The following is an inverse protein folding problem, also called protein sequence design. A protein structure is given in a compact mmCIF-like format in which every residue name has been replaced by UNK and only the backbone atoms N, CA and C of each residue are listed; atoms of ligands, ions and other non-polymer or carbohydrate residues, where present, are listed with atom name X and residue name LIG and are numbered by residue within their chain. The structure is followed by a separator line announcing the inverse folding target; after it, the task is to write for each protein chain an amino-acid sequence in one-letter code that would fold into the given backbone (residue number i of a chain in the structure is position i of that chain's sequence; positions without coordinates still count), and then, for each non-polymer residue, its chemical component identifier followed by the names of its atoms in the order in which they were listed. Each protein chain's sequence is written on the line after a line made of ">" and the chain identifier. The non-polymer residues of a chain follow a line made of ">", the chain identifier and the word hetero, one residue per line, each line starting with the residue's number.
data_IF_392385278732
#
_entry.id   IF_392385278732
#
_cell.length_a   1.000
_cell.length_b   1.000
_cell.length_c   1.000
_cell.angle_alpha   90.00
_cell.angle_beta   90.00
_cell.angle_gamma   90.00
#
_symmetry.space_group_name_H-M   'P 1'
#
loop_
_entity.id
_entity.type
_entity.pdbx_description
1 polymer ?
#
# COMPACT_ATOMS: atom_id res chain seq x y z
N UNK A 1 -24.62 -22.88 -4.11
CA UNK A 1 -24.65 -21.34 -4.41
C UNK A 1 -23.54 -21.26 -5.78
N UNK A 2 -24.10 -20.38 -6.80
CA UNK A 2 -23.16 -20.36 -7.83
C UNK A 2 -22.84 -18.49 -7.77
N UNK A 3 -21.69 -18.01 -7.90
CA UNK A 3 -21.12 -16.94 -7.76
C UNK A 3 -20.07 -16.97 -6.95
N UNK A 4 -19.46 -15.28 -7.16
CA UNK A 4 -18.73 -15.13 -5.96
C UNK A 4 -19.74 -14.30 -4.32
N UNK A 5 -18.85 -15.15 -2.94
CA UNK A 5 -19.77 -14.15 -2.17
C UNK A 5 -18.44 -14.21 -1.03
N UNK A 6 -18.01 -12.75 -0.59
CA UNK A 6 -16.98 -12.52 0.26
C UNK A 6 -17.87 -13.03 1.73
N UNK A 7 -17.48 -13.19 2.39
CA UNK A 7 -17.61 -13.65 4.28
C UNK A 7 -16.72 -12.92 5.01
N UNK A 8 -16.90 -12.67 5.70
CA UNK A 8 -16.63 -11.36 6.82
C UNK A 8 -16.81 -12.01 8.32
N UNK A 9 -15.82 -12.08 9.23
CA UNK A 9 -15.74 -12.69 10.32
C UNK A 9 -14.75 -12.24 11.55
N UNK A 10 -15.22 -13.10 12.71
CA UNK A 10 -13.86 -13.06 13.37
C UNK A 10 -13.74 -13.96 14.02
N UNK A 11 -12.14 -14.86 14.10
CA UNK A 11 -12.02 -15.60 15.19
C UNK A 11 -10.97 -15.72 16.30
N UNK A 12 -11.45 -15.85 17.24
CA UNK A 12 -10.74 -15.13 18.96
C UNK A 12 -10.55 -14.10 18.83
N UNK A 13 -11.42 -13.32 17.91
CA UNK A 13 -11.07 -11.46 18.46
C UNK A 13 -10.30 -11.17 16.84
N UNK A 14 -9.67 -11.52 16.26
CA UNK A 14 -9.27 -11.05 14.98
C UNK A 14 -9.81 -11.42 13.96
N UNK A 15 -10.11 -10.68 13.13
CA UNK A 15 -10.64 -10.31 11.19
C UNK A 15 -10.12 -11.77 10.44
N UNK A 16 -11.12 -12.03 10.42
CA UNK A 16 -11.03 -12.90 8.87
C UNK A 16 -11.89 -12.65 8.18
N UNK A 17 -11.37 -13.21 6.74
CA UNK A 17 -12.05 -12.96 5.52
C UNK A 17 -11.85 -14.33 4.83
N UNK A 18 -13.19 -14.40 3.90
CA UNK A 18 -12.80 -15.92 2.91
C UNK A 18 -13.91 -14.88 1.61
N UNK A 19 -13.14 -15.27 0.54
CA UNK A 19 -13.58 -15.81 -1.20
C UNK A 19 -14.16 -16.98 -0.85
N UNK A 20 -15.17 -17.33 -1.43
CA UNK A 20 -15.89 -18.41 -2.13
C UNK A 20 -16.20 -18.19 -3.35
N UNK A 21 -16.26 -19.11 -4.41
CA UNK A 21 -16.38 -19.33 -5.57
C UNK A 21 -16.81 -20.44 -5.68
N UNK A 22 -18.14 -20.03 -6.99
CA UNK A 22 -19.22 -21.46 -6.59
C UNK A 22 -19.03 -22.34 -5.30
N UNK A 23 -19.52 -22.40 -4.42
CA UNK A 23 -19.58 -23.02 -2.97
C UNK A 23 -18.03 -23.07 -2.61
N UNK A 24 -17.10 -22.99 -3.48
CA UNK A 24 -15.74 -23.46 -2.56
C UNK A 24 -14.76 -22.22 -2.30
N UNK A 25 -13.91 -22.36 -1.00
CA UNK A 25 -12.96 -21.58 -0.52
C UNK A 25 -11.85 -21.58 -1.63
N UNK A 26 -12.00 -20.03 -2.06
CA UNK A 26 -11.14 -19.71 -3.23
C UNK A 26 -9.61 -18.91 -2.55
N UNK A 27 -9.95 -17.89 -1.39
CA UNK A 27 -9.00 -17.17 -0.80
C UNK A 27 -9.40 -16.86 0.82
N UNK A 28 -8.64 -16.81 1.68
CA UNK A 28 -8.35 -17.06 3.02
C UNK A 28 -7.63 -15.60 3.56
N UNK A 29 -8.23 -14.85 4.27
CA UNK A 29 -7.18 -13.71 4.88
C UNK A 29 -7.58 -13.53 6.73
N UNK A 30 -6.79 -13.99 7.27
CA UNK A 30 -6.62 -13.82 8.43
C UNK A 30 -5.42 -12.27 9.12
N UNK A 31 -5.76 -12.33 10.24
CA UNK A 31 -5.22 -10.73 10.92
C UNK A 31 -4.50 -11.97 11.92
N UNK A 32 -3.60 -11.31 12.10
CA UNK A 32 -2.75 -11.51 13.26
C UNK A 32 -2.02 -10.10 13.72
N UNK A 33 -0.97 -11.01 15.09
CA UNK A 33 -0.64 -9.56 16.05
C UNK A 33 0.69 -9.10 15.38
N UNK A 34 1.37 -10.08 13.70
CA UNK A 34 2.57 -8.89 13.60
C UNK A 34 1.83 -8.08 12.33
N UNK A 35 2.81 -6.49 12.28
CA UNK A 35 2.66 -5.55 11.41
C UNK A 35 1.92 -5.75 10.41
N UNK A 36 0.74 -5.58 9.60
CA UNK A 36 0.22 -6.11 8.21
C UNK A 36 1.59 -4.97 6.92
N UNK A 37 1.53 -5.72 6.13
CA UNK A 37 2.12 -5.32 5.02
C UNK A 37 1.34 -4.04 4.24
N UNK A 38 1.85 -3.20 3.87
CA UNK A 38 1.49 -1.77 3.28
C UNK A 38 1.36 -0.64 4.61
N UNK A 39 1.69 -1.14 5.98
CA UNK A 39 1.66 0.23 7.10
C UNK A 39 3.12 0.49 6.44
N UNK A 40 3.27 2.22 6.89
CA UNK A 40 4.03 2.91 6.19
C UNK A 40 4.86 3.27 7.78
N UNK A 41 5.92 3.34 8.44
CA UNK A 41 6.88 4.07 9.09
C UNK A 41 7.78 5.25 8.67
N UNK A 42 7.66 6.11 9.95
CA UNK A 42 8.99 7.02 9.75
C UNK A 42 10.08 5.79 10.57
N UNK A 43 11.09 5.61 9.87
CA UNK A 43 11.94 4.47 10.29
C UNK A 43 13.25 5.55 10.75
N UNK A 44 13.98 4.91 11.59
CA UNK A 44 15.81 5.47 11.79
C UNK A 44 16.72 4.82 11.02
N UNK A 45 17.39 4.87 10.17
CA UNK A 45 18.96 4.74 9.52
C UNK A 45 19.64 3.67 11.09
N UNK A 46 19.99 2.46 10.91
CA UNK A 46 20.35 2.26 11.63
C UNK A 46 22.34 1.19 11.69
N UNK A 47 22.43 0.88 10.79
CA UNK A 47 23.87 -0.22 10.11
C UNK A 47 23.85 -0.75 8.80
N UNK A 48 24.36 -0.15 8.04
CA UNK A 48 24.94 -0.71 6.84
C UNK A 48 25.13 -1.96 6.58
N UNK A 49 24.62 -3.09 5.87
CA UNK A 49 24.94 -4.30 5.35
C UNK A 49 26.25 -3.98 4.80
N UNK A 50 27.10 -4.65 4.77
CA UNK A 50 28.35 -4.56 3.94
C UNK A 50 28.21 -5.23 3.01
N UNK A 51 28.37 -5.14 1.80
CA UNK A 51 28.40 -6.07 0.09
C UNK A 51 27.23 -6.62 0.11
N UNK A 52 25.75 -5.85 0.43
CA UNK A 52 24.93 -6.46 0.15
C UNK A 52 24.11 -5.21 -0.41
N UNK A 53 24.14 -3.78 -0.01
CA UNK A 53 24.01 -2.23 -0.10
C UNK A 53 22.97 -2.26 0.04
N UNK A 54 22.58 -3.01 1.34
CA UNK A 54 21.27 -2.49 1.89
C UNK A 54 21.71 -2.43 3.74
N UNK A 55 20.52 -1.82 4.45
CA UNK A 55 20.61 -1.20 5.73
C UNK A 55 19.60 -1.75 6.82
N UNK A 56 19.90 -1.83 7.86
CA UNK A 56 18.79 -2.07 8.95
C UNK A 56 18.68 -0.79 9.51
N UNK A 57 16.98 -0.59 9.52
CA UNK A 57 16.56 0.65 10.63
C UNK A 57 15.61 0.03 11.47
N UNK A 58 15.16 0.81 12.49
CA UNK A 58 14.61 0.74 13.77
C UNK A 58 13.30 1.08 13.19
N UNK A 59 12.30 0.58 13.42
CA UNK A 59 10.71 0.73 13.64
C UNK A 59 10.37 0.46 14.72
N UNK A 60 9.13 1.35 14.85
CA UNK A 60 8.35 0.59 16.01
C UNK A 60 8.17 -0.35 16.58
N UNK A 61 7.75 -1.19 15.44
CA UNK A 61 7.27 -3.11 15.61
C UNK A 61 8.91 -3.99 15.31
N UNK A 62 9.73 -3.05 15.54
CA UNK A 62 11.38 -3.93 15.63
C UNK A 62 12.05 -3.54 14.22
N UNK A 63 12.96 -4.11 14.14
CA UNK A 63 14.07 -4.05 13.33
C UNK A 63 13.46 -4.39 11.88
N UNK A 64 14.02 -3.21 11.02
CA UNK A 64 13.34 -3.58 9.76
C UNK A 64 14.62 -3.74 8.82
N UNK A 65 14.70 -4.17 7.39
CA UNK A 65 15.65 -3.80 6.14
C UNK A 65 15.44 -3.82 5.25
N UNK A 66 16.32 -2.64 4.43
CA UNK A 66 15.92 -1.98 3.68
C UNK A 66 17.21 -2.51 2.44
N UNK A 67 17.10 -3.15 1.25
CA UNK A 67 17.58 -3.82 0.24
C UNK A 67 18.37 -2.72 -0.79
N UNK A 68 17.97 -1.53 -0.87
CA UNK A 68 18.56 -0.12 -1.94
C UNK A 68 19.08 0.57 -0.81
N UNK A 69 19.56 0.94 0.18
CA UNK A 69 19.80 1.96 0.72
C UNK A 69 20.69 3.00 0.71
N UNK A 70 20.83 3.57 -0.23
CA UNK A 70 21.90 4.39 -1.04
C UNK A 70 21.88 5.41 -0.48
N UNK A 71 22.73 6.06 0.05
CA UNK A 71 22.79 7.75 0.61
C UNK A 71 22.31 7.99 1.90
N UNK A 72 22.13 6.81 2.63
CA UNK A 72 21.43 6.89 4.19
C UNK A 72 22.67 6.73 5.52
N UNK A 73 22.57 7.42 5.93
CA UNK A 73 23.27 7.52 6.92
C UNK A 73 23.03 7.38 8.38
N UNK A 74 23.39 6.40 9.16
CA UNK A 74 23.32 6.04 10.30
C UNK A 74 22.67 7.40 11.34
N UNK A 75 21.27 7.05 12.17
CA UNK A 75 21.01 7.97 13.03
C UNK A 75 19.66 8.72 12.28
N UNK A 76 19.30 8.89 11.05
CA UNK A 76 18.58 9.60 9.30
C UNK A 76 17.50 9.08 10.15
N UNK A 77 16.13 9.91 9.69
CA UNK A 77 14.87 9.20 9.77
C UNK A 77 14.50 9.06 8.29
N UNK A 78 14.01 8.31 8.23
CA UNK A 78 13.27 7.70 6.52
C UNK A 78 12.25 7.61 6.71
N UNK A 79 10.92 7.59 5.94
CA UNK A 79 9.91 6.99 5.47
C UNK A 79 9.75 5.75 5.08
N UNK A 80 9.26 4.46 5.16
CA UNK A 80 9.34 3.38 4.86
C UNK A 80 8.00 2.81 4.69
N UNK A 81 8.51 1.51 3.93
CA UNK A 81 6.76 0.71 3.85
C UNK A 81 7.02 -0.74 3.85
N UNK A 82 6.31 -0.89 5.27
CA UNK A 82 5.93 -2.55 4.69
C UNK A 82 6.02 -3.98 3.76
N UNK A 83 6.51 -4.26 3.01
CA UNK A 83 6.02 -5.30 2.25
C UNK A 83 5.57 -5.94 1.89
N UNK A 84 5.77 -7.17 2.93
CA UNK A 84 5.34 -8.50 3.24
C UNK A 84 5.62 -8.49 4.44
N UNK A 85 4.62 -9.62 5.09
CA UNK A 85 4.85 -10.36 6.70
C UNK A 85 6.40 -10.52 6.90
N UNK A 86 7.12 -10.22 7.62
CA UNK A 86 8.35 -11.16 8.20
C UNK A 86 8.25 -12.48 8.81
N UNK A 87 9.46 -13.15 8.29
CA UNK A 87 9.99 -14.85 8.49
C UNK A 87 9.97 -14.84 9.67
N UNK A 88 9.52 -15.47 10.69
CA UNK A 88 10.06 -15.50 11.84
C UNK A 88 11.30 -15.49 12.69
N UNK A 89 12.22 -14.22 13.10
CA UNK A 89 12.86 -14.00 13.84
C UNK A 89 14.11 -13.31 12.44
N UNK A 90 13.09 -12.92 11.44
CA UNK A 90 13.73 -12.03 9.99
C UNK A 90 13.51 -10.08 10.87
N UNK A 91 13.88 -9.57 10.32
CA UNK A 91 14.03 -8.31 9.76
C UNK A 91 12.60 -7.61 9.03
N UNK A 92 11.99 -6.73 9.56
CA UNK A 92 10.57 -6.38 8.18
C UNK A 92 11.08 -5.82 7.70
N UNK A 93 10.89 -6.52 5.94
CA UNK A 93 11.01 -6.20 4.87
C UNK A 93 10.70 -5.08 4.10
N UNK A 94 11.35 -4.13 4.47
CA UNK A 94 10.93 -2.72 4.31
C UNK A 94 11.19 -1.77 2.70
N UNK A 95 10.22 -1.03 2.23
CA UNK A 95 10.85 -0.18 0.89
C UNK A 95 10.81 1.22 1.12
N UNK A 96 11.92 2.13 0.48
CA UNK A 96 11.11 3.03 0.32
C UNK A 96 10.26 3.93 -0.72
N UNK A 97 9.71 2.93 -1.46
CA UNK A 97 9.25 3.02 -2.72
C UNK A 97 7.43 3.03 -1.62
N UNK A 98 7.08 3.68 -1.22
CA UNK A 98 6.04 3.95 -0.90
C UNK A 98 4.45 3.96 -1.57
N UNK A 99 3.78 3.15 -1.85
CA UNK A 99 2.19 3.32 -2.12
C UNK A 99 1.29 3.56 -1.65
N UNK A 100 0.27 4.25 -1.88
CA UNK A 100 -0.82 4.90 -0.89
C UNK A 100 -1.89 3.86 -1.91
N UNK A 101 -2.64 3.01 -1.55
CA UNK A 101 -3.12 1.38 -2.38
C UNK A 101 -4.53 2.10 -1.84
N UNK A 102 -5.75 2.21 -1.99
CA UNK A 102 -7.42 1.97 -2.05
C UNK A 102 -8.05 1.04 -2.70
N UNK A 103 -9.09 0.70 -3.03
CA UNK A 103 -9.80 0.35 -3.61
C UNK A 103 -9.73 0.61 -5.47
N UNK A 104 -9.86 1.34 -5.60
CA UNK A 104 -9.84 2.04 -7.03
C UNK A 104 -8.73 2.90 -7.47
N UNK A 105 -7.70 3.15 -5.97
CA UNK A 105 -6.18 3.65 -6.94
C UNK A 105 -5.26 3.14 -6.17
N UNK A 106 -4.12 3.97 -6.63
CA UNK A 106 -2.67 3.37 -5.86
C UNK A 106 -2.18 4.47 -6.50
N UNK A 107 -1.44 5.88 -5.45
CA UNK A 107 -1.14 6.94 -5.19
C UNK A 107 0.27 6.54 -5.61
N UNK A 108 1.33 6.95 -6.26
CA UNK A 108 3.04 6.29 -6.25
C UNK A 108 3.91 7.86 -6.41
N UNK A 109 4.03 8.38 -5.31
CA UNK A 109 4.79 9.34 -4.99
C UNK A 109 6.39 9.60 -6.10
N UNK A 110 7.12 8.68 -6.15
CA UNK A 110 8.41 8.46 -6.44
C UNK A 110 8.14 7.71 -8.40
N UNK A 111 7.23 7.51 -8.43
CA UNK A 111 6.95 7.60 -10.33
C UNK A 111 5.69 8.01 -10.59
N UNK A 112 6.28 9.16 -11.31
CA UNK A 112 5.10 9.89 -11.57
C UNK A 112 4.18 9.30 -13.43
N UNK A 113 3.21 9.58 -13.46
CA UNK A 113 2.67 9.34 -14.72
C UNK A 113 1.11 8.80 -14.58
N UNK A 114 -0.01 8.79 -15.02
CA UNK A 114 -1.35 8.46 -15.13
C UNK A 114 -1.38 7.02 -15.82
N UNK A 115 -1.86 6.07 -15.38
CA UNK A 115 -1.69 4.62 -15.78
C UNK A 115 -2.81 3.80 -15.26
N UNK A 116 -3.82 3.09 -16.55
CA UNK A 116 -5.23 2.94 -16.08
C UNK A 116 -4.69 1.40 -16.23
N UNK A 117 -5.15 0.17 -15.46
CA UNK A 117 -5.40 -1.28 -15.07
C UNK A 117 -5.33 -1.66 -16.87
N UNK A 118 -4.22 -2.39 -16.96
CA UNK A 118 -4.03 -3.06 -18.02
C UNK A 118 -5.63 -4.37 -18.52
N UNK A 119 -6.41 -4.43 -17.91
CA UNK A 119 -7.45 -5.05 -17.78
C UNK A 119 -8.48 -4.60 -18.21
N UNK A 120 -8.92 -3.54 -18.30
CA UNK A 120 -9.84 -2.51 -18.73
C UNK A 120 -9.45 -2.23 -20.23
N UNK A 121 -10.32 -3.15 -21.28
CA UNK A 121 -9.57 -2.98 -22.47
C UNK A 121 -10.47 -2.28 -23.46
N UNK A 122 -11.61 -1.81 -22.96
CA UNK A 122 -12.65 -0.67 -23.57
C UNK A 122 -11.61 0.69 -23.43
N UNK A 123 -11.72 0.92 -24.73
CA UNK A 123 -11.20 2.38 -25.29
C UNK A 123 -11.93 3.77 -24.78
N UNK A 124 -13.27 3.55 -25.00
CA UNK A 124 -13.78 4.49 -24.26
C UNK A 124 -14.01 4.92 -22.89
N UNK A 125 -14.07 3.07 -21.91
CA UNK A 125 -13.81 3.61 -20.52
C UNK A 125 -12.64 3.42 -20.23
N UNK A 126 -11.59 3.66 -21.08
CA UNK A 126 -10.14 4.24 -20.50
C UNK A 126 -10.05 5.72 -21.09
N UNK A 127 -10.84 6.25 -22.19
CA UNK A 127 -10.23 7.73 -22.25
C UNK A 127 -11.58 8.34 -20.95
N UNK A 128 -12.58 7.91 -20.69
CA UNK A 128 -13.71 8.64 -19.35
C UNK A 128 -12.31 8.17 -18.45
N UNK A 129 -11.79 7.31 -17.96
CA UNK A 129 -11.24 6.87 -17.07
C UNK A 129 -9.85 7.96 -16.65
N UNK A 130 -9.43 8.36 -17.99
CA UNK A 130 -7.97 8.82 -17.83
C UNK A 130 -8.51 10.59 -17.92
N UNK A 131 -9.69 10.71 -17.81
CA UNK A 131 -10.31 12.56 -17.95
C UNK A 131 -10.63 12.27 -16.21
N UNK A 132 -10.95 11.79 -15.88
CA UNK A 132 -11.14 11.45 -14.20
C UNK A 132 -9.54 11.39 -13.79
N UNK A 133 -8.58 10.67 -14.02
CA UNK A 133 -7.29 10.74 -13.31
C UNK A 133 -6.52 12.45 -13.77
N UNK A 134 -6.84 12.79 -14.63
CA UNK A 134 -6.41 13.88 -15.01
C UNK A 134 -7.10 15.13 -13.76
N UNK A 135 -8.13 14.95 -13.99
CA UNK A 135 -9.16 15.99 -13.09
C UNK A 135 -8.46 16.26 -12.00
N UNK A 136 -8.76 14.95 -11.71
CA UNK A 136 -8.04 14.79 -9.43
C UNK A 136 -6.75 14.93 -9.38
N UNK A 137 -5.71 14.82 -10.26
CA UNK A 137 -4.30 14.42 -10.15
C UNK A 137 -3.77 15.91 -10.64
N UNK A 138 -4.77 16.73 -11.49
CA UNK A 138 -3.65 18.18 -11.67
C UNK A 138 -2.55 17.93 -12.48
N UNK A 139 -1.93 19.05 -11.25
CA UNK A 139 -0.60 19.68 -11.65
C UNK A 139 0.05 18.47 -10.91
N UNK A 140 -0.17 17.34 -9.98
CA UNK A 140 0.47 16.64 -9.23
C UNK A 140 1.61 15.77 -10.19
N UNK A 141 2.91 15.92 -9.48
CA UNK A 141 4.02 15.53 -9.63
C UNK A 141 3.87 13.74 -9.62
N UNK A 142 2.64 13.34 -8.45
CA UNK A 142 2.97 12.19 -8.35
C UNK A 142 2.01 11.52 -9.26
N UNK A 143 2.51 10.01 -9.33
CA UNK A 143 2.23 9.10 -10.49
C UNK A 143 0.67 8.53 -9.78
N UNK A 144 -0.36 8.02 -10.68
CA UNK A 144 -1.50 6.85 -10.29
C UNK A 144 -1.73 6.35 -10.87
N UNK A 145 -2.10 5.01 -10.62
CA UNK A 145 -2.40 4.01 -11.61
C UNK A 145 -4.13 3.28 -10.79
N UNK A 146 -5.23 3.86 -11.82
CA UNK A 146 -6.46 3.23 -11.73
C UNK A 146 -7.03 1.63 -11.82
N UNK A 147 -7.27 0.89 -10.89
CA UNK A 147 -7.26 -0.84 -10.69
C UNK A 147 -8.37 -0.93 -11.66
N UNK A 148 -8.45 -2.69 -11.94
CA UNK A 148 -9.28 -2.62 -12.42
C UNK A 148 -11.28 -3.09 -12.31
N UNK A 149 -11.03 -2.29 -10.77
CA UNK A 149 -12.47 -2.46 -10.05
C UNK A 149 -13.18 -0.97 -10.80
N UNK A 150 -12.06 -0.29 -11.38
CA UNK A 150 -12.66 1.05 -11.55
C UNK A 150 -13.70 1.12 -13.26
N UNK A 151 -13.89 0.02 -13.68
CA UNK A 151 -14.14 -0.66 -15.20
C UNK A 151 -15.65 -0.24 -14.76
N UNK A 152 -16.15 -0.51 -13.42
CA UNK A 152 -18.06 -1.00 -13.01
C UNK A 152 -18.15 0.07 -11.77
N UNK A 153 -17.41 1.02 -11.71
CA UNK A 153 -17.50 1.46 -10.36
C UNK A 153 -17.85 3.38 -10.40
N UNK A 154 -19.02 3.85 -10.16
CA UNK A 154 -19.12 5.18 -10.14
C UNK A 154 -18.06 5.99 -9.74
N UNK A 155 -18.23 6.99 -11.32
CA UNK A 155 -17.37 8.32 -11.23
C UNK A 155 -16.57 8.97 -9.79
N UNK A 156 -17.96 9.41 -9.22
CA UNK A 156 -17.97 9.58 -8.06
C UNK A 156 -16.95 9.20 -7.24
N UNK A 157 -17.17 8.20 -6.62
CA UNK A 157 -16.22 6.94 -5.92
C UNK A 157 -14.96 7.45 -6.22
N UNK A 158 -14.72 7.34 -7.60
CA UNK A 158 -13.20 6.90 -8.12
C UNK A 158 -12.48 8.36 -7.78
N UNK A 159 -13.14 9.32 -8.07
CA UNK A 159 -12.74 10.74 -7.59
C UNK A 159 -12.28 10.72 -6.30
N UNK A 160 -13.20 10.35 -5.41
CA UNK A 160 -13.17 10.87 -3.81
C UNK A 160 -12.15 9.72 -3.59
N UNK A 161 -12.04 8.11 -3.98
CA UNK A 161 -10.84 7.77 -3.66
C UNK A 161 -9.39 7.74 -4.40
N UNK A 162 -9.18 8.81 -5.32
CA UNK A 162 -8.41 9.28 -5.63
C UNK A 162 -7.75 10.22 -4.80
N UNK A 163 -8.92 11.74 -4.39
CA UNK A 163 -8.69 12.54 -4.07
C UNK A 163 -8.21 12.06 -2.47
N UNK A 164 -8.74 10.98 -1.90
CA UNK A 164 -8.50 10.81 -0.31
C UNK A 164 -7.17 9.96 -0.28
N UNK A 165 -6.40 9.25 -1.86
CA UNK A 165 -4.98 8.55 -1.33
C UNK A 165 -4.18 9.67 -1.64
N UNK A 166 -4.12 10.80 -2.84
CA UNK A 166 -3.26 12.20 -2.88
C UNK A 166 -3.02 12.93 -1.74
N UNK A 167 -4.34 12.92 -0.88
CA UNK A 167 -4.16 13.78 0.14
C UNK A 167 -3.01 13.34 1.81
N UNK A 168 -3.67 11.84 1.24
CA UNK A 168 -3.12 10.97 2.03
C UNK A 168 -1.57 11.01 2.13
N UNK A 169 -1.01 11.12 0.85
CA UNK A 169 0.09 10.73 0.25
C UNK A 169 0.99 12.04 1.12
N UNK A 170 0.15 13.07 0.63
CA UNK A 170 0.71 14.93 0.78
C UNK A 170 1.02 15.22 2.14
N UNK A 171 0.30 14.57 3.19
CA UNK A 171 0.15 14.47 4.36
C UNK A 171 1.56 13.32 5.06
N UNK A 172 1.87 12.55 4.44
CA UNK A 172 2.69 11.58 5.40
C UNK A 172 4.07 12.10 4.24
N UNK A 173 4.06 12.39 2.89
CA UNK A 173 4.88 13.13 2.57
C UNK A 173 6.01 13.78 3.31
N UNK A 174 5.38 15.03 3.90
CA UNK A 174 5.60 16.33 5.32
C UNK A 174 6.25 15.25 6.21
N UNK A 175 6.06 14.25 6.65
CA UNK A 175 6.38 13.42 8.21
C UNK A 175 7.74 12.62 8.26
N UNK A 176 9.12 13.61 7.24
CA UNK A 176 9.98 12.77 7.19
C UNK A 176 10.85 13.02 8.19
N UNK A 177 10.86 13.52 9.14
CA UNK A 177 11.70 14.00 10.45
C UNK A 177 11.06 13.76 11.59
N UNK A 178 11.75 12.90 12.52
CA UNK A 178 11.46 12.94 13.94
C UNK A 178 12.27 11.15 14.61
N UNK A 179 11.13 10.81 15.55
CA UNK A 179 11.51 9.27 16.06
C UNK A 179 10.42 8.81 14.88
N UNK A 180 10.99 7.21 15.78
CA UNK A 180 10.30 6.19 15.03
C UNK A 180 9.22 6.18 15.64
N UNK A 181 8.22 5.94 14.37
CA UNK A 181 6.80 6.11 14.28
C UNK A 181 6.02 5.39 13.48
N UNK A 182 4.92 4.59 13.64
CA UNK A 182 3.96 4.20 12.38
C UNK A 182 3.14 5.34 12.33
N UNK A 183 2.91 5.58 11.04
CA UNK A 183 2.30 6.58 10.36
C UNK A 183 1.21 6.06 9.66
N UNK A 184 1.25 4.90 9.32
CA UNK A 184 -0.40 4.63 8.74
C UNK A 184 -0.26 3.14 9.05
N UNK A 185 -1.28 2.73 9.43
CA UNK A 185 -1.17 0.99 9.81
C UNK A 185 -1.87 0.30 8.04
N UNK A 186 -1.08 -0.89 7.91
CA UNK A 186 -1.58 -1.92 6.57
C UNK A 186 -2.89 -2.15 6.72
N UNK A 187 -3.64 -2.49 5.37
CA UNK A 187 -5.18 -2.95 5.31
C UNK A 187 -5.50 -4.25 5.79
N UNK A 188 -6.31 -4.73 7.11
CA UNK A 188 -7.17 -5.40 7.91
C UNK A 188 -7.56 -6.55 6.54
N UNK A 189 -7.60 -8.15 7.06
CA UNK A 189 -8.13 -9.14 6.12
C UNK A 189 -9.93 -8.47 5.87
N UNK A 190 -10.66 -7.39 6.29
CA UNK A 190 -12.11 -6.93 6.18
C UNK A 190 -12.25 -5.76 5.00
N UNK A 191 -10.79 -5.19 4.98
CA UNK A 191 -10.04 -3.92 4.40
C UNK A 191 -10.00 -4.70 2.72
N UNK A 192 -9.08 -5.70 2.88
CA UNK A 192 -8.49 -6.89 1.59
C UNK A 192 -9.51 -7.15 1.28
N UNK A 193 -10.53 -8.30 1.72
CA UNK A 193 -11.71 -8.83 0.93
C UNK A 193 -12.74 -8.22 -0.12
#
# INVERSE_FOLDING_TARGET
>A
MKGRLIVLDHHKGQQVAALMVDGRLDDLWFDTDAPRPGTIYRAIADRPVKGMGGMFVKTPDGPGFLRHAKGLSPGQSILVQLTSYAEPGKALPLTQKILFKSRFAIVTPDAPGLNISRSIRDEEQRELLMGIAHSEMGESNMGLILRSCCATADRADIADDINAMADLATQILTEQTGAAETLVEGDGPHALA
#
